data_IF_250058133850
#
_entry.id   IF_250058133850
#
_cell.length_a   1.000
_cell.length_b   1.000
_cell.length_c   1.000
_cell.angle_alpha   90.00
_cell.angle_beta   90.00
_cell.angle_gamma   90.00
#
_symmetry.space_group_name_H-M   'P 1'
#
loop_
_entity.id
_entity.type
_entity.pdbx_description
1 polymer ?
#
# COMPACT_ATOMS: atom_id res chain seq x y z
N UNK A 1 -9.38 -53.54 14.77
CA UNK A 1 -10.51 -53.11 14.41
C UNK A 1 -10.83 -51.14 15.80
N UNK A 2 -10.44 -51.47 16.75
CA UNK A 2 -11.09 -50.25 17.15
C UNK A 2 -9.34 -48.96 16.85
N UNK A 3 -8.41 -49.72 16.75
CA UNK A 3 -7.36 -48.75 16.04
C UNK A 3 -7.10 -48.69 14.57
N UNK A 4 -7.96 -48.47 13.51
CA UNK A 4 -8.39 -47.95 12.62
C UNK A 4 -9.56 -47.20 12.81
N UNK A 5 -10.48 -47.11 13.87
CA UNK A 5 -11.27 -46.50 14.11
C UNK A 5 -11.02 -44.97 14.88
N UNK A 6 -9.95 -45.39 15.40
CA UNK A 6 -9.01 -44.24 16.34
C UNK A 6 -8.32 -43.27 15.36
N UNK A 7 -7.86 -43.86 13.83
CA UNK A 7 -6.85 -43.34 13.35
C UNK A 7 -8.05 -42.62 12.10
N UNK A 8 -9.31 -43.10 11.86
CA UNK A 8 -10.16 -42.25 10.96
C UNK A 8 -10.15 -41.56 12.04
N UNK A 9 -10.94 -41.46 13.36
CA UNK A 9 -11.32 -40.42 13.82
C UNK A 9 -10.74 -39.01 14.35
N UNK A 10 -9.36 -39.45 13.93
CA UNK A 10 -7.98 -38.21 14.39
C UNK A 10 -7.99 -38.09 13.03
N UNK A 11 -8.07 -38.36 11.90
CA UNK A 11 -8.06 -37.68 10.59
C UNK A 11 -9.02 -36.98 10.35
N UNK A 12 -10.24 -37.16 10.95
CA UNK A 12 -11.50 -36.39 10.71
C UNK A 12 -11.05 -35.17 11.35
N UNK A 13 -10.78 -35.19 12.32
CA UNK A 13 -10.23 -33.92 13.20
C UNK A 13 -9.68 -33.06 13.23
N UNK A 14 -8.43 -33.42 12.10
CA UNK A 14 -7.22 -32.56 11.23
C UNK A 14 -7.70 -32.13 10.13
N UNK A 15 -8.92 -32.53 9.48
CA UNK A 15 -10.04 -31.96 8.25
C UNK A 15 -10.81 -31.21 8.94
N UNK A 16 -10.96 -30.70 10.24
CA UNK A 16 -11.86 -29.93 10.08
C UNK A 16 -11.27 -28.53 10.73
N UNK A 17 -10.04 -28.32 11.17
CA UNK A 17 -9.16 -27.57 11.67
C UNK A 17 -8.26 -26.40 10.63
N UNK A 18 -9.02 -26.79 9.47
CA UNK A 18 -8.61 -25.53 8.38
C UNK A 18 -10.16 -24.74 7.77
N UNK A 19 -11.26 -25.09 8.58
CA UNK A 19 -12.01 -24.44 7.91
C UNK A 19 -12.52 -23.36 8.67
N UNK A 20 -11.31 -22.53 9.81
CA UNK A 20 -11.72 -21.37 10.18
C UNK A 20 -10.49 -20.63 10.04
N UNK A 21 -10.39 -20.19 8.23
CA UNK A 21 -9.71 -18.97 8.15
C UNK A 21 -11.34 -18.36 7.57
N UNK A 22 -11.50 -17.85 8.97
CA UNK A 22 -12.58 -16.47 8.66
C UNK A 22 -12.48 -15.35 8.04
N UNK A 23 -12.03 -15.59 6.59
CA UNK A 23 -11.99 -14.26 5.52
C UNK A 23 -13.12 -13.62 5.90
N UNK A 24 -13.33 -13.15 7.22
CA UNK A 24 -14.62 -11.88 7.00
C UNK A 24 -14.60 -10.83 5.97
N UNK A 25 -15.48 -11.09 5.42
CA UNK A 25 -15.71 -9.90 4.62
C UNK A 25 -15.79 -9.05 4.96
N UNK A 26 -15.00 -7.44 4.33
CA UNK A 26 -14.64 -6.71 4.91
C UNK A 26 -16.23 -5.97 5.03
N UNK A 27 -16.33 -5.75 6.80
CA UNK A 27 -17.78 -5.29 6.86
C UNK A 27 -17.49 -3.76 6.30
N UNK A 28 -18.74 -3.39 5.50
CA UNK A 28 -19.20 -1.98 5.23
C UNK A 28 -18.80 -0.78 6.27
N UNK A 29 -17.61 -0.90 7.00
CA UNK A 29 -17.64 0.38 7.68
C UNK A 29 -16.93 1.20 6.13
N UNK A 30 -17.57 2.07 5.88
CA UNK A 30 -16.72 2.93 4.76
C UNK A 30 -15.30 3.49 5.04
N UNK A 31 -14.16 2.29 4.62
CA UNK A 31 -12.86 2.67 5.38
C UNK A 31 -13.03 4.82 5.17
N UNK A 32 -11.90 4.66 5.85
CA UNK A 32 -12.15 6.42 5.59
C UNK A 32 -11.18 6.60 3.99
N UNK A 33 -10.96 7.94 3.48
CA UNK A 33 -10.08 7.68 2.04
C UNK A 33 -9.08 7.88 2.38
N UNK A 34 -7.88 7.86 3.19
CA UNK A 34 -7.02 7.74 3.54
C UNK A 34 -6.88 5.75 3.55
N UNK A 35 -7.35 5.11 4.23
CA UNK A 35 -7.50 3.32 4.63
C UNK A 35 -7.73 3.25 2.73
N UNK A 36 -9.00 3.73 2.35
CA UNK A 36 -8.72 3.05 0.61
C UNK A 36 -7.59 3.06 -0.45
N UNK A 37 -6.92 4.43 -0.01
CA UNK A 37 -5.45 4.67 -0.53
C UNK A 37 -4.60 3.64 -0.32
N UNK A 38 -4.23 3.52 0.91
CA UNK A 38 -3.35 2.42 1.56
C UNK A 38 -3.95 1.04 1.18
N UNK A 39 -4.96 0.44 0.83
CA UNK A 39 -5.46 -0.90 0.50
C UNK A 39 -5.50 -0.85 -1.04
N UNK A 40 -5.89 0.51 -1.63
CA UNK A 40 -5.45 0.50 -3.51
C UNK A 40 -4.03 0.09 -3.60
N UNK A 41 -2.90 0.84 -2.73
CA UNK A 41 -1.09 0.90 -2.60
C UNK A 41 -1.09 -0.45 -2.70
N UNK A 42 -1.39 -1.05 -1.59
CA UNK A 42 -0.99 -2.75 -1.47
C UNK A 42 -1.00 -3.67 -2.67
N UNK A 43 -2.52 -3.57 -3.00
CA UNK A 43 -3.17 -4.74 -3.91
C UNK A 43 -1.77 -3.95 -5.53
N UNK A 44 -2.38 -2.82 -5.93
CA UNK A 44 -1.27 -2.41 -6.83
C UNK A 44 -0.12 -2.74 -7.11
N UNK A 45 0.58 -2.65 -6.00
CA UNK A 45 2.27 -2.52 -5.60
C UNK A 45 2.40 -4.39 -6.12
N UNK A 46 1.98 -5.43 -5.03
CA UNK A 46 1.78 -6.83 -5.12
C UNK A 46 1.51 -7.00 -6.72
N UNK A 47 0.31 -6.47 -7.02
CA UNK A 47 0.22 -7.12 -9.11
C UNK A 47 1.36 -6.31 -9.79
N UNK A 48 1.91 -5.15 -9.35
CA UNK A 48 2.67 -5.04 -10.48
C UNK A 48 4.01 -5.49 -10.00
N UNK A 49 4.93 -6.00 -9.31
CA UNK A 49 6.04 -6.09 -8.31
C UNK A 49 6.50 -7.65 -8.57
N UNK A 50 5.18 -8.72 -8.58
CA UNK A 50 5.19 -9.97 -8.21
C UNK A 50 5.84 -10.17 -7.25
N UNK A 51 6.05 -9.49 -5.88
CA UNK A 51 6.75 -9.81 -4.41
C UNK A 51 6.41 -11.02 -4.00
N UNK A 52 7.57 -11.86 -3.95
CA UNK A 52 8.04 -13.21 -3.16
C UNK A 52 7.30 -13.00 -1.86
N UNK A 53 7.04 -13.64 -0.85
CA UNK A 53 6.75 -13.98 0.33
C UNK A 53 7.83 -13.21 1.22
N UNK A 54 8.88 -13.36 1.28
CA UNK A 54 10.09 -13.16 1.67
C UNK A 54 10.52 -11.76 1.40
N UNK A 55 10.55 -11.61 0.13
CA UNK A 55 10.17 -9.69 -0.42
C UNK A 55 9.72 -9.22 -0.09
N UNK A 56 8.27 -9.11 0.37
CA UNK A 56 7.20 -8.48 0.93
C UNK A 56 7.17 -8.16 2.04
N UNK A 57 7.83 -8.92 3.12
CA UNK A 57 8.30 -8.83 4.60
C UNK A 57 9.39 -7.61 4.75
N UNK A 58 10.14 -7.72 3.62
CA UNK A 58 11.06 -6.81 3.56
C UNK A 58 10.29 -5.42 3.20
N UNK A 59 10.06 -5.50 1.94
CA UNK A 59 9.42 -4.52 1.10
C UNK A 59 8.61 -3.34 1.88
N UNK A 60 7.62 -4.12 2.65
CA UNK A 60 6.62 -2.92 3.33
C UNK A 60 7.25 -2.02 4.09
N UNK A 61 8.20 -2.51 5.34
CA UNK A 61 8.61 -1.96 6.18
C UNK A 61 9.67 -0.61 5.68
N UNK A 62 10.23 -1.19 4.20
CA UNK A 62 11.44 0.13 3.95
C UNK A 62 10.50 0.79 2.99
N UNK A 63 9.10 0.33 2.66
CA UNK A 63 8.48 1.31 1.98
C UNK A 63 8.06 2.06 2.77
N UNK A 64 7.46 2.06 4.08
CA UNK A 64 6.58 2.78 4.93
C UNK A 64 7.73 3.31 5.33
N UNK A 65 9.28 3.11 5.69
CA UNK A 65 10.05 4.25 6.63
C UNK A 65 10.26 5.66 5.16
N UNK A 66 10.55 4.67 4.24
CA UNK A 66 10.35 5.88 3.20
C UNK A 66 9.37 6.94 2.63
N UNK A 67 8.36 6.33 3.43
CA UNK A 67 7.21 7.46 2.66
C UNK A 67 7.21 8.70 4.15
N UNK A 68 7.42 7.57 5.09
CA UNK A 68 7.90 8.58 6.23
C UNK A 68 8.61 9.85 6.64
N UNK A 69 9.53 9.42 6.09
CA UNK A 69 10.92 10.04 5.74
C UNK A 69 10.83 11.31 4.25
N UNK A 70 9.81 11.08 3.94
CA UNK A 70 9.41 11.97 2.62
C UNK A 70 8.43 13.09 3.45
N UNK A 71 7.46 12.45 3.95
CA UNK A 71 6.69 13.19 4.70
C UNK A 71 7.05 14.18 5.55
N UNK A 72 8.00 13.99 6.56
CA UNK A 72 8.85 14.76 7.41
C UNK A 72 9.54 15.54 7.08
N UNK A 73 10.58 15.35 5.38
CA UNK A 73 11.58 15.89 5.15
C UNK A 73 10.25 17.44 4.32
N UNK A 74 8.81 16.71 3.86
CA UNK A 74 7.98 17.79 3.04
C UNK A 74 7.65 18.77 4.63
N UNK A 75 7.61 18.31 5.57
CA UNK A 75 6.95 19.28 6.92
C UNK A 75 7.85 20.01 7.46
N UNK A 76 9.45 20.10 7.79
CA UNK A 76 10.21 20.57 7.70
C UNK A 76 10.68 20.97 6.48
N UNK A 77 10.59 21.41 5.38
CA UNK A 77 10.93 22.68 4.08
C UNK A 77 9.20 22.85 3.39
N UNK A 78 8.73 22.96 4.41
CA UNK A 78 7.28 23.51 4.13
C UNK A 78 7.43 24.66 2.46
N UNK A 79 8.42 25.77 3.32
CA UNK A 79 8.21 26.45 2.82
C UNK A 79 9.56 26.70 1.57
N UNK A 80 10.39 26.08 1.92
CA UNK A 80 11.83 26.04 0.97
C UNK A 80 11.31 25.05 -0.16
N UNK A 81 11.07 25.00 -1.27
CA UNK A 81 11.10 23.75 -2.30
C UNK A 81 12.33 23.26 -2.53
N UNK A 82 13.57 24.05 -2.50
CA UNK A 82 14.61 23.54 -3.06
C UNK A 82 15.32 22.72 -1.58
N UNK A 83 15.09 23.23 -0.44
CA UNK A 83 15.72 22.37 0.27
C UNK A 83 14.77 20.72 0.64
N UNK A 84 13.18 20.99 0.11
CA UNK A 84 12.96 19.68 0.24
C UNK A 84 13.37 18.45 -1.24
N UNK A 85 13.69 19.26 -2.10
CA UNK A 85 13.91 18.76 -3.37
C UNK A 85 15.20 17.98 -3.08
N UNK A 86 16.53 18.78 -2.63
CA UNK A 86 17.57 17.95 -2.19
C UNK A 86 17.14 16.80 -1.31
N UNK A 87 16.45 16.89 -0.03
CA UNK A 87 16.40 16.09 0.97
C UNK A 87 15.67 14.80 0.33
N UNK A 88 14.52 15.45 -0.46
CA UNK A 88 13.46 14.16 -0.85
C UNK A 88 14.83 13.23 -2.40
N UNK A 89 15.34 14.00 -2.44
CA UNK A 89 16.88 13.74 -3.84
C UNK A 89 17.81 12.25 -3.22
N UNK A 90 18.23 12.45 -2.34
CA UNK A 90 19.00 11.96 -0.79
C UNK A 90 18.31 11.45 -0.49
N UNK A 91 16.51 10.93 0.40
CA UNK A 91 15.88 9.97 0.52
C UNK A 91 15.71 8.82 -0.38
N UNK A 92 15.61 9.44 -1.94
CA UNK A 92 15.29 8.41 -3.07
C UNK A 92 16.70 7.40 -3.70
N UNK A 93 17.46 8.46 -3.31
CA UNK A 93 19.17 7.65 -3.51
C UNK A 93 19.11 6.63 -2.24
N UNK A 94 19.05 6.72 -1.14
CA UNK A 94 19.13 5.60 0.09
C UNK A 94 17.68 4.72 -0.03
N UNK A 95 16.56 4.92 -0.58
CA UNK A 95 16.13 3.99 -0.72
C UNK A 95 16.12 3.16 -2.21
N UNK A 96 16.55 3.48 -3.23
CA UNK A 96 17.14 2.57 -4.05
C UNK A 96 17.97 1.98 -3.69
N UNK A 97 19.07 2.14 -2.96
CA UNK A 97 20.19 1.08 -2.59
C UNK A 97 19.88 0.14 -1.46
N UNK A 98 18.67 0.76 -0.67
CA UNK A 98 18.02 -0.41 0.00
C UNK A 98 17.01 -1.54 -0.37
N UNK A 99 16.33 -1.42 -1.82
CA UNK A 99 15.42 -1.50 -2.38
C UNK A 99 15.97 -2.58 -3.05
N UNK A 100 17.27 -2.19 -3.64
CA UNK A 100 18.15 -3.53 -4.81
C UNK A 100 18.73 -4.30 -3.62
N UNK A 101 18.54 -4.35 -2.40
CA UNK A 101 19.19 -5.62 -1.32
C UNK A 101 18.24 -6.51 -1.16
N UNK A 102 16.69 -5.81 -1.76
CA UNK A 102 15.08 -6.89 -1.39
C UNK A 102 15.09 -7.69 -2.80
N UNK A 103 15.21 -6.56 -4.12
CA UNK A 103 14.53 -6.90 -5.52
C UNK A 103 15.50 -7.67 -6.05
N UNK A 104 16.93 -7.25 -5.88
CA UNK A 104 18.12 -7.53 -6.19
C UNK A 104 18.25 -7.17 -7.74
N UNK A 105 17.57 -7.14 -8.64
CA UNK A 105 17.54 -6.25 -10.20
C UNK A 105 17.49 -5.12 -10.14
N UNK A 106 18.47 -4.53 -10.97
CA UNK A 106 18.21 -2.80 -11.03
C UNK A 106 16.87 -2.86 -12.07
N UNK A 107 16.62 -3.72 -12.64
CA UNK A 107 15.22 -3.79 -13.50
C UNK A 107 13.80 -3.87 -12.88
N UNK A 108 13.70 -4.40 -11.48
CA UNK A 108 12.59 -4.94 -10.84
C UNK A 108 13.31 -3.56 -9.97
N UNK A 109 14.11 -2.93 -9.78
CA UNK A 109 14.21 -1.77 -9.15
C UNK A 109 13.38 -0.58 -9.48
N UNK A 110 13.94 -0.22 -10.68
CA UNK A 110 13.09 0.69 -11.33
C UNK A 110 11.67 0.38 -11.83
N UNK A 111 11.50 -0.57 -12.56
CA UNK A 111 9.88 -0.83 -12.41
C UNK A 111 8.82 -0.72 -10.56
N UNK A 112 9.65 -0.46 -9.34
CA UNK A 112 9.07 -0.42 -8.44
C UNK A 112 8.95 0.75 -8.36
N UNK A 113 10.45 1.70 -8.43
CA UNK A 113 10.05 3.26 -8.75
C UNK A 113 8.66 3.71 -9.83
N UNK A 114 8.62 3.60 -10.95
CA UNK A 114 8.23 3.82 -11.60
C UNK A 114 6.30 3.36 -11.15
N UNK A 115 6.15 2.01 -10.47
CA UNK A 115 5.20 1.81 -10.02
C UNK A 115 4.69 2.96 -8.83
N UNK A 116 5.09 3.02 -8.35
CA UNK A 116 5.18 4.03 -7.03
C UNK A 116 5.09 5.50 -7.86
N UNK A 117 5.61 6.10 -8.79
CA UNK A 117 5.46 7.33 -9.34
C UNK A 117 3.99 6.99 -10.16
N UNK A 118 3.25 6.16 -11.10
CA UNK A 118 2.34 6.02 -11.48
C UNK A 118 1.18 5.85 -10.55
N UNK A 119 1.54 4.92 -9.63
CA UNK A 119 0.28 5.23 -8.69
C UNK A 119 0.06 6.24 -8.05
N UNK A 120 1.20 7.26 -7.32
CA UNK A 120 1.01 8.80 -7.07
C UNK A 120 -0.01 9.67 -7.86
N UNK A 121 0.31 8.83 -9.52
CA UNK A 121 -0.27 10.13 -10.30
C UNK A 121 -1.43 9.98 -10.32
N UNK A 122 -2.18 8.75 -10.42
CA UNK A 122 -3.34 8.20 -10.10
C UNK A 122 -4.28 8.81 -8.94
N UNK A 123 -3.41 9.01 -7.54
CA UNK A 123 -4.21 9.37 -6.42
C UNK A 123 -4.39 10.60 -6.66
N UNK A 124 -3.23 11.80 -7.10
CA UNK A 124 -2.92 12.92 -7.01
C UNK A 124 -4.57 13.38 -8.05
N UNK A 125 -4.73 12.82 -9.44
CA UNK A 125 -5.65 13.16 -9.95
C UNK A 125 -7.08 12.73 -9.59
N UNK A 126 -7.42 11.28 -8.72
CA UNK A 126 -8.55 11.29 -8.07
C UNK A 126 -8.77 12.59 -6.93
N UNK A 127 -7.82 12.89 -6.61
CA UNK A 127 -8.22 13.78 -5.50
C UNK A 127 -8.60 15.28 -6.31
N UNK A 128 -8.08 15.61 -6.94
CA UNK A 128 -7.79 16.75 -7.67
C UNK A 128 -9.64 16.89 -8.25
N UNK A 129 -10.12 15.86 -8.54
CA UNK A 129 -11.67 15.70 -9.38
C UNK A 129 -12.55 15.52 -8.41
N UNK A 130 -12.38 14.58 -6.91
CA UNK A 130 -12.92 14.87 -5.76
C UNK A 130 -13.44 15.97 -5.14
N UNK A 131 -12.08 17.04 -5.42
CA UNK A 131 -12.43 18.07 -4.24
C UNK A 131 -12.96 19.31 -5.61
N UNK A 132 -13.28 18.79 -6.65
CA UNK A 132 -13.94 19.61 -7.53
C UNK A 132 -15.33 19.31 -7.92
N UNK A 133 -15.40 18.27 -7.46
CA UNK A 133 -17.00 17.62 -7.37
C UNK A 133 -17.49 18.49 -5.98
N UNK A 134 -16.65 18.11 -5.33
CA UNK A 134 -17.33 18.69 -4.23
C UNK A 134 -17.05 20.42 -4.20
N UNK A 135 -16.70 20.89 -4.69
CA UNK A 135 -16.31 22.54 -5.21
C UNK A 135 -18.13 22.82 -5.64
N UNK A 136 -17.78 21.97 -6.98
CA UNK A 136 -19.03 22.30 -7.56
C UNK A 136 -20.54 21.83 -7.12
N UNK A 137 -20.84 21.25 -6.13
CA UNK A 137 -21.73 20.39 -5.44
C UNK A 137 -21.83 21.65 -4.10
N UNK A 138 -21.05 22.49 -3.47
CA UNK A 138 -21.36 23.36 -2.29
C UNK A 138 -21.94 24.72 -3.42
N UNK A 139 -21.43 25.23 -4.64
CA UNK A 139 -21.72 26.22 -5.35
C UNK A 139 -23.25 25.96 -5.58
N UNK A 140 -23.67 24.98 -5.90
CA UNK A 140 -24.89 24.52 -6.45
C UNK A 140 -26.58 24.55 -5.23
N UNK A 141 -25.67 24.53 -4.19
CA UNK A 141 -26.44 24.46 -2.98
C UNK A 141 -26.41 26.12 -2.35
N UNK A 142 -25.74 26.63 -2.58
CA UNK A 142 -25.32 28.71 -2.10
C UNK A 142 -26.10 29.26 -3.73
N UNK A 143 -26.47 28.88 -4.63
CA UNK A 143 -27.17 29.04 -5.89
C UNK A 143 -28.78 28.98 -5.78
N UNK A 144 -29.13 28.13 -5.12
CA UNK A 144 -30.33 27.61 -4.73
C UNK A 144 -31.45 28.37 -3.50
N UNK A 145 -30.27 29.17 -3.09
CA UNK A 145 -31.41 29.85 -1.78
C UNK A 145 -31.32 31.47 -2.23
#
# INVERSE_FOLDING_TARGET
>A
MKTRILFTLSFVLLLTAFMHIEAQPPGERMRGPRENIEVLKVAYFTKHLSLTTEEAEKFWPLYNSYTDEIRKARQESKEDILAFEEAALNIRKRYRVDLKKILVSDERVNKALLAEREFMNVVRRELQDRMEMRRKAREKKDDGQ
#
